data_IF_742532527686
#
_entry.id   IF_742532527686
#
_cell.length_a   1.000
_cell.length_b   1.000
_cell.length_c   1.000
_cell.angle_alpha   90.00
_cell.angle_beta   90.00
_cell.angle_gamma   90.00
#
_symmetry.space_group_name_H-M   'P 1'
#
loop_
_entity.id
_entity.type
_entity.pdbx_description
1 polymer ?
#
# COMPACT_ATOMS: atom_id res chain seq x y z
N UNK A 1 11.84 -12.48 -17.18
CA UNK A 1 10.60 -12.09 -17.05
C UNK A 1 10.08 -10.92 -16.84
N UNK A 2 9.10 -10.37 -16.61
CA UNK A 2 8.56 -9.33 -16.34
C UNK A 2 8.07 -8.86 -15.14
N UNK A 3 8.44 -8.20 -14.45
CA UNK A 3 7.71 -7.73 -13.11
C UNK A 3 6.37 -7.93 -13.25
N UNK A 4 5.54 -8.49 -12.14
CA UNK A 4 3.86 -8.10 -12.32
C UNK A 4 3.28 -6.96 -12.76
N UNK A 5 3.90 -5.76 -11.44
CA UNK A 5 4.06 -4.40 -11.78
C UNK A 5 4.96 -4.11 -12.45
N UNK A 6 4.39 -3.42 -13.75
CA UNK A 6 5.35 -3.22 -14.65
C UNK A 6 4.94 -1.98 -15.33
N UNK A 7 5.65 -1.06 -16.38
CA UNK A 7 5.46 0.61 -16.34
C UNK A 7 4.18 0.02 -17.53
N UNK A 8 3.85 -0.88 -18.13
CA UNK A 8 2.25 -0.86 -19.10
C UNK A 8 1.68 -2.14 -18.24
N UNK A 9 1.32 -1.78 -17.06
CA UNK A 9 0.38 -2.54 -16.28
C UNK A 9 -0.79 -2.25 -16.76
N UNK A 10 -1.68 -3.24 -17.07
CA UNK A 10 -2.69 -2.82 -17.40
C UNK A 10 -3.24 -2.14 -18.49
N UNK A 11 -2.32 -1.90 -19.28
CA UNK A 11 -2.37 -1.06 -20.64
C UNK A 11 -1.91 -2.47 -21.63
N UNK A 12 -2.95 -2.86 -22.63
CA UNK A 12 -3.41 -3.71 -23.45
C UNK A 12 -3.16 -3.12 -24.99
N UNK A 13 -2.97 -2.15 -25.50
CA UNK A 13 -2.67 -1.42 -26.35
C UNK A 13 -1.48 -0.48 -26.31
N UNK A 14 -1.21 -0.14 -27.78
CA UNK A 14 -0.02 1.24 -28.21
C UNK A 14 -0.28 2.53 -27.72
N UNK A 15 -2.21 2.50 -28.06
CA UNK A 15 -2.51 3.76 -27.93
C UNK A 15 -3.20 4.15 -26.27
N UNK A 16 -3.27 2.99 -25.85
CA UNK A 16 -3.13 2.99 -23.91
C UNK A 16 -2.37 3.82 -23.84
N UNK A 17 -0.68 2.83 -24.23
CA UNK A 17 0.32 3.07 -23.90
C UNK A 17 1.05 4.69 -23.35
N UNK A 18 0.50 5.13 -25.16
CA UNK A 18 0.64 6.39 -25.35
C UNK A 18 -0.30 7.62 -24.86
N UNK A 19 -1.34 7.45 -24.77
CA UNK A 19 -2.11 8.05 -23.63
C UNK A 19 -1.91 8.39 -22.11
N UNK A 20 -1.18 7.30 -21.47
CA UNK A 20 -0.95 7.14 -20.52
C UNK A 20 0.59 7.53 -20.18
N UNK A 21 1.32 7.22 -20.81
CA UNK A 21 2.89 7.41 -19.98
C UNK A 21 3.02 9.44 -21.34
N UNK A 22 2.30 9.96 -21.90
CA UNK A 22 2.73 11.00 -22.69
C UNK A 22 1.80 11.90 -22.33
N UNK A 23 0.68 11.50 -21.26
CA UNK A 23 -0.32 12.36 -20.96
C UNK A 23 -0.78 12.73 -19.58
N UNK A 24 -1.30 11.12 -18.97
CA UNK A 24 -1.53 11.10 -17.13
C UNK A 24 -0.98 10.69 -16.74
N UNK A 25 0.31 10.23 -16.83
CA UNK A 25 1.02 9.76 -15.82
C UNK A 25 1.21 10.96 -15.15
N UNK A 26 1.74 11.85 -15.51
CA UNK A 26 3.02 13.19 -14.79
C UNK A 26 1.68 14.52 -14.50
N UNK A 27 0.64 14.26 -14.18
CA UNK A 27 -0.39 15.08 -13.95
C UNK A 27 -1.23 14.73 -12.56
N UNK A 28 -0.70 16.11 -11.77
CA UNK A 28 -1.12 15.95 -10.39
C UNK A 28 -2.75 15.63 -10.10
N UNK A 29 -2.26 14.91 -8.54
CA UNK A 29 -3.64 14.38 -8.04
C UNK A 29 -4.51 15.56 -7.14
N UNK A 30 -5.38 15.21 -7.88
CA UNK A 30 -6.52 15.76 -6.90
C UNK A 30 -7.69 15.00 -6.43
N UNK A 31 -7.49 14.67 -5.32
CA UNK A 31 -7.89 13.80 -4.53
C UNK A 31 -9.10 14.26 -3.63
N UNK A 32 -10.29 14.76 -4.39
CA UNK A 32 -11.38 16.34 -4.19
C UNK A 32 -12.12 15.65 -2.72
N UNK A 33 -11.97 14.02 -2.38
CA UNK A 33 -12.71 13.56 -1.58
C UNK A 33 -11.92 12.73 -0.90
N UNK A 34 -11.83 12.17 0.66
CA UNK A 34 -10.68 11.24 1.04
C UNK A 34 -10.91 11.43 2.45
N UNK A 35 -9.96 10.58 3.54
CA UNK A 35 -10.78 10.03 4.59
C UNK A 35 -9.44 10.02 5.37
N UNK A 36 -8.50 10.72 4.79
CA UNK A 36 -7.05 11.19 5.62
C UNK A 36 -7.43 11.92 7.18
N UNK A 37 -6.92 10.61 8.06
CA UNK A 37 -6.41 12.14 9.30
C UNK A 37 -5.95 13.28 8.76
N UNK A 38 -7.00 14.43 9.26
CA UNK A 38 -5.75 16.02 9.06
C UNK A 38 -5.23 16.02 10.15
N UNK A 39 -4.83 15.31 11.10
CA UNK A 39 -3.89 15.68 12.55
C UNK A 39 -2.83 15.07 11.66
N UNK A 40 -2.44 13.94 11.22
CA UNK A 40 -1.69 13.31 10.49
C UNK A 40 -0.92 14.24 9.63
N UNK A 41 -1.47 14.82 8.56
CA UNK A 41 -1.47 15.63 7.93
C UNK A 41 -0.86 17.06 8.64
N UNK A 42 -1.50 17.25 9.76
CA UNK A 42 -0.89 18.59 10.50
C UNK A 42 0.25 18.49 11.03
N UNK A 43 0.61 17.36 11.71
CA UNK A 43 1.71 16.97 12.27
C UNK A 43 2.84 16.35 11.75
N UNK A 44 2.36 16.12 10.24
CA UNK A 44 3.43 15.44 9.68
C UNK A 44 4.28 14.11 10.21
N UNK A 45 3.24 13.50 10.26
CA UNK A 45 3.32 12.29 11.25
C UNK A 45 3.96 10.98 10.63
N UNK A 46 4.86 10.49 11.22
CA UNK A 46 5.70 9.55 10.92
C UNK A 46 5.17 8.18 11.42
N UNK A 47 5.39 7.43 10.44
CA UNK A 47 4.60 5.92 10.79
C UNK A 47 5.74 4.92 11.36
N UNK A 48 5.76 4.25 12.37
CA UNK A 48 6.45 3.50 13.06
C UNK A 48 6.82 2.05 11.98
N UNK A 49 5.93 1.76 11.52
CA UNK A 49 6.43 0.15 10.62
C UNK A 49 5.30 0.27 9.53
N UNK A 50 5.16 -0.85 8.64
CA UNK A 50 4.84 -1.09 7.66
C UNK A 50 3.49 -1.55 8.05
N UNK A 51 3.38 -2.49 8.93
CA UNK A 51 2.10 -3.29 9.85
C UNK A 51 1.05 -2.30 10.16
N UNK A 52 1.07 -0.65 10.37
CA UNK A 52 0.88 0.11 11.22
C UNK A 52 -0.19 1.05 9.80
N UNK A 53 0.94 1.62 8.71
CA UNK A 53 0.12 2.48 8.12
C UNK A 53 -0.64 1.44 7.00
N UNK A 54 -0.96 0.70 6.37
CA UNK A 54 -1.11 -0.65 5.50
C UNK A 54 -2.50 -1.12 6.53
N UNK A 55 -2.55 -1.21 7.63
CA UNK A 55 -3.68 -2.33 8.31
C UNK A 55 -4.29 -1.69 9.68
N UNK A 56 -4.54 -0.02 9.44
CA UNK A 56 -5.08 0.97 10.37
C UNK A 56 -6.23 0.91 9.34
N UNK A 57 -6.54 0.58 8.20
CA UNK A 57 -7.48 1.24 7.51
C UNK A 57 -7.97 0.47 6.24
N UNK A 58 -8.87 1.38 5.73
CA UNK A 58 -9.93 1.07 4.93
C UNK A 58 -10.45 -0.18 4.89
N UNK A 59 -10.21 -1.04 5.99
CA UNK A 59 -10.91 -2.55 6.41
C UNK A 59 -10.96 -3.70 5.47
N UNK A 60 -10.69 -3.12 4.17
CA UNK A 60 -11.24 -4.13 3.03
C UNK A 60 -9.57 -5.39 3.11
N UNK A 61 -8.78 -5.00 4.16
CA UNK A 61 -7.54 -6.29 4.43
C UNK A 61 -8.26 -7.20 5.21
N UNK A 62 -8.92 -6.04 6.29
CA UNK A 62 -9.53 -7.37 7.53
C UNK A 62 -10.68 -7.55 7.04
N UNK A 63 -11.65 -7.30 5.94
CA UNK A 63 -12.71 -8.37 5.22
C UNK A 63 -12.47 -9.28 4.74
N UNK A 64 -10.61 -9.49 3.97
CA UNK A 64 -10.37 -9.96 3.37
C UNK A 64 -9.91 -11.21 4.24
N UNK A 65 -9.06 -11.05 5.30
CA UNK A 65 -8.29 -11.73 6.21
C UNK A 65 -9.72 -12.43 6.42
N UNK A 66 -11.15 -12.22 7.08
CA UNK A 66 -11.87 -12.94 7.76
C UNK A 66 -12.61 -14.07 7.05
N UNK A 67 -12.19 -13.43 5.61
CA UNK A 67 -13.52 -14.17 4.64
C UNK A 67 -12.12 -15.34 4.44
N UNK A 68 -10.97 -15.44 4.77
CA UNK A 68 -9.42 -16.11 4.39
C UNK A 68 -9.73 -16.93 6.02
N UNK A 69 -10.95 -16.93 7.04
CA UNK A 69 -10.56 -17.76 8.19
C UNK A 69 -9.31 -17.46 9.00
N UNK A 70 -8.60 -16.07 9.28
CA UNK A 70 -8.56 -15.10 10.34
C UNK A 70 -8.81 -15.46 11.38
N UNK A 71 -8.59 -15.47 12.62
CA UNK A 71 -8.61 -14.99 13.67
C UNK A 71 -8.98 -13.47 13.91
N UNK A 72 -9.73 -13.22 14.69
CA UNK A 72 -10.10 -11.56 14.68
C UNK A 72 -9.02 -10.67 15.57
N UNK A 73 -8.93 -11.57 16.35
CA UNK A 73 -7.60 -10.72 17.22
C UNK A 73 -6.27 -10.22 16.37
N UNK A 74 -6.20 -11.48 15.49
CA UNK A 74 -4.97 -10.53 13.87
C UNK A 74 -5.66 -9.50 13.16
N UNK A 75 -7.10 -9.09 13.58
CA UNK A 75 -7.36 -8.33 12.58
C UNK A 75 -7.53 -7.23 13.19
N UNK A 76 -8.56 -6.49 14.29
CA UNK A 76 -8.41 -5.73 15.09
C UNK A 76 -8.29 -5.95 16.76
N UNK A 77 -7.58 -7.07 16.91
CA UNK A 77 -6.87 -7.21 18.64
C UNK A 77 -5.97 -6.31 18.99
N UNK A 78 -6.46 -6.07 20.21
CA UNK A 78 -5.10 -5.13 20.98
C UNK A 78 -4.00 -5.80 21.50
N UNK A 79 -4.01 -7.21 21.69
CA UNK A 79 -2.76 -7.83 22.16
C UNK A 79 -2.33 -8.82 21.15
N UNK A 80 -2.11 -8.07 19.78
CA UNK A 80 -1.07 -8.83 19.02
C UNK A 80 -0.69 -7.23 18.54
N UNK A 81 0.81 -7.87 18.11
CA UNK A 81 1.76 -6.26 17.33
C UNK A 81 1.21 -6.60 15.93
N UNK A 82 1.87 -5.36 15.03
CA UNK A 82 1.76 -4.82 14.09
C UNK A 82 2.32 -6.00 12.88
N UNK A 83 3.55 -6.68 13.62
CA UNK A 83 4.45 -7.63 12.99
C UNK A 83 3.16 -9.24 12.75
N UNK A 84 2.54 -9.66 13.55
CA UNK A 84 1.67 -10.66 13.98
C UNK A 84 0.47 -10.38 13.01
N UNK A 85 0.17 -9.22 12.73
CA UNK A 85 -1.28 -8.97 11.61
C UNK A 85 -0.66 -9.09 10.38
N UNK A 86 0.12 -7.90 10.37
CA UNK A 86 0.95 -8.61 8.92
C UNK A 86 1.48 -9.12 8.47
N UNK A 87 1.83 -10.67 9.26
CA UNK A 87 2.48 -12.01 8.90
C UNK A 87 1.26 -12.15 7.90
N UNK A 88 -0.38 -12.20 8.97
CA UNK A 88 -1.53 -13.06 8.78
C UNK A 88 -1.75 -12.24 7.61
N UNK A 89 -1.63 -10.90 7.47
CA UNK A 89 -2.10 -10.30 5.92
C UNK A 89 -1.19 -10.91 4.93
N UNK A 90 0.26 -11.36 4.92
CA UNK A 90 1.08 -11.66 3.98
C UNK A 90 0.47 -13.65 3.67
N UNK A 91 0.36 -14.03 4.56
CA UNK A 91 -0.25 -15.03 4.24
C UNK A 91 -1.49 -15.58 3.71
N UNK A 92 -2.49 -14.25 3.72
CA UNK A 92 -3.86 -14.32 3.05
C UNK A 92 -3.73 -13.68 1.85
N UNK A 93 -2.52 -12.80 1.54
CA UNK A 93 -2.44 -12.36 0.21
C UNK A 93 -2.49 -13.42 -1.32
N UNK A 94 -1.89 -14.49 -0.96
CA UNK A 94 -1.68 -15.49 -2.19
C UNK A 94 -2.99 -15.57 -2.31
N UNK A 95 -4.52 -15.68 -1.81
CA UNK A 95 -5.59 -15.79 -1.83
C UNK A 95 -6.48 -14.93 -2.05
N UNK A 96 -5.89 -13.74 -2.51
CA UNK A 96 -6.90 -12.50 -2.93
C UNK A 96 -6.62 -12.99 -4.43
N UNK A 97 -6.26 -13.55 -5.25
CA UNK A 97 -5.74 -13.01 -6.81
C UNK A 97 -7.08 -12.87 -7.05
N UNK A 98 -7.03 -12.10 -8.62
CA UNK A 98 -8.40 -11.47 -8.91
C UNK A 98 -9.09 -10.63 -8.05
N UNK A 99 -9.35 -10.63 -6.55
CA UNK A 99 -9.22 -9.30 -6.09
C UNK A 99 -8.23 -7.94 -5.65
N UNK A 100 -9.13 -6.83 -6.02
CA UNK A 100 -8.30 -5.59 -6.29
C UNK A 100 -7.41 -5.73 -5.71
N UNK A 101 -7.34 -6.13 -3.96
CA UNK A 101 -5.89 -6.06 -2.85
C UNK A 101 -5.05 -6.58 -3.07
N UNK A 102 -5.01 -7.70 -4.66
CA UNK A 102 -3.98 -8.04 -4.82
C UNK A 102 -2.95 -7.38 -6.07
N UNK A 103 -3.78 -6.40 -6.76
CA UNK A 103 -3.41 -5.14 -7.38
C UNK A 103 -2.83 -4.27 -6.28
N UNK A 104 -3.75 -3.75 -5.00
CA UNK A 104 -3.25 -2.91 -4.50
C UNK A 104 -1.62 -3.19 -3.99
N UNK A 105 -1.48 -3.99 -3.05
CA UNK A 105 0.07 -4.44 -2.61
C UNK A 105 0.57 -4.47 -3.19
N UNK A 106 0.62 -4.48 -4.72
CA UNK A 106 2.18 -5.03 -5.24
C UNK A 106 2.62 -3.65 -5.76
N UNK A 107 1.10 -2.83 -6.29
CA UNK A 107 1.77 -1.50 -6.61
C UNK A 107 2.02 -0.52 -5.56
N UNK A 108 1.19 -0.78 -4.66
CA UNK A 108 1.54 0.25 -3.00
C UNK A 108 3.06 -0.27 -2.92
N UNK A 109 3.78 -1.63 -2.93
CA UNK A 109 4.86 -2.16 -2.71
C UNK A 109 6.01 -1.58 -3.49
N UNK A 110 5.61 -1.56 -5.12
CA UNK A 110 6.65 -0.96 -6.25
C UNK A 110 6.32 0.29 -5.93
N UNK A 111 5.24 1.50 -6.04
CA UNK A 111 5.51 2.89 -6.47
C UNK A 111 6.22 3.62 -5.00
N UNK A 112 5.34 3.07 -4.03
CA UNK A 112 5.92 3.70 -2.75
C UNK A 112 7.42 3.30 -1.84
N UNK A 113 7.68 1.94 -1.74
CA UNK A 113 8.68 1.54 -1.50
C UNK A 113 9.96 0.87 -2.44
N UNK A 114 9.38 0.48 -4.01
CA UNK A 114 10.39 0.24 -4.72
C UNK A 114 10.89 -1.13 -4.66
N UNK A 115 9.69 -1.90 -3.89
CA UNK A 115 9.28 -3.74 -3.75
C UNK A 115 8.78 -4.18 -4.84
N UNK A 116 9.80 -4.62 -5.86
CA UNK A 116 9.29 -5.88 -6.81
C UNK A 116 8.41 -6.95 -6.41
N UNK A 117 8.60 -7.77 -5.46
CA UNK A 117 8.50 -9.05 -4.67
C UNK A 117 7.40 -9.30 -4.42
N UNK A 118 6.63 -10.62 -4.94
CA UNK A 118 5.15 -10.66 -4.33
C UNK A 118 4.97 -10.83 -2.50
N UNK A 119 4.30 -10.73 -2.32
CA UNK A 119 3.82 -10.33 -1.11
C UNK A 119 3.34 -12.38 -0.91
N UNK A 120 4.18 -12.85 0.19
CA UNK A 120 3.60 -14.08 0.32
C UNK A 120 3.97 -14.12 2.01
N UNK A 121 4.14 -15.65 2.37
CA UNK A 121 4.79 -15.97 4.03
C UNK A 121 6.01 -16.15 4.15
N UNK A 122 6.51 -16.12 2.52
CA UNK A 122 8.13 -16.49 2.29
C UNK A 122 8.87 -15.15 2.20
N UNK A 123 8.14 -14.38 1.96
CA UNK A 123 8.52 -12.55 1.43
C UNK A 123 8.28 -11.70 2.71
N UNK A 124 7.28 -12.35 3.18
CA UNK A 124 6.81 -11.19 4.30
C UNK A 124 7.68 -10.48 5.18
N UNK A 125 8.55 -11.17 5.82
CA UNK A 125 9.76 -10.48 6.94
C UNK A 125 10.52 -9.61 6.10
N UNK A 126 10.87 -10.11 4.84
CA UNK A 126 12.32 -9.16 4.23
C UNK A 126 11.27 -7.87 3.65
N UNK A 127 10.06 -8.27 3.43
CA UNK A 127 9.16 -7.04 2.85
C UNK A 127 8.86 -6.09 4.18
N UNK A 128 8.36 -6.67 5.21
CA UNK A 128 8.24 -5.83 6.35
C UNK A 128 9.32 -5.17 6.43
N UNK A 129 10.52 -5.86 6.92
CA UNK A 129 12.18 -4.54 7.02
C UNK A 129 12.10 -3.41 6.53
N UNK A 130 12.46 -4.17 4.93
CA UNK A 130 12.42 -3.13 4.28
C UNK A 130 11.77 -1.69 4.07
N UNK A 131 10.14 -2.35 4.01
CA UNK A 131 9.74 -0.42 4.22
C UNK A 131 9.58 -0.10 5.26
N UNK A 132 9.30 -0.77 6.79
CA UNK A 132 10.20 -0.17 7.58
C UNK A 132 10.93 0.54 7.39
N UNK A 133 12.23 0.21 7.55
CA UNK A 133 13.34 0.66 7.45
C UNK A 133 13.10 2.57 6.68
N UNK A 134 12.69 2.52 5.53
CA UNK A 134 11.67 3.28 4.86
C UNK A 134 10.99 4.07 5.56
N UNK A 135 10.12 3.82 6.38
CA UNK A 135 8.93 4.60 7.13
C UNK A 135 9.42 5.58 8.35
N UNK A 136 11.19 5.11 8.39
CA UNK A 136 11.36 5.69 9.63
C UNK A 136 12.73 6.68 9.40
N UNK A 137 12.37 7.12 7.91
CA UNK A 137 13.18 8.31 7.17
C UNK A 137 12.15 9.22 7.04
N UNK A 138 12.40 10.46 7.07
CA UNK A 138 11.54 11.65 7.18
C UNK A 138 11.14 11.91 5.71
N UNK A 139 11.45 11.26 4.90
CA UNK A 139 10.73 11.27 3.50
C UNK A 139 9.95 10.24 2.89
N UNK A 140 9.47 9.80 4.19
CA UNK A 140 8.19 8.78 4.02
C UNK A 140 7.03 9.44 5.63
N UNK A 141 7.16 10.41 5.93
CA UNK A 141 6.33 11.28 6.76
C UNK A 141 5.30 11.34 5.60
N UNK A 142 3.88 11.29 6.40
CA UNK A 142 2.32 11.78 6.02
C UNK A 142 2.76 12.84 4.82
N UNK A 143 2.97 13.97 4.88
CA UNK A 143 3.33 14.90 3.80
C UNK A 143 4.74 14.94 2.76
N UNK A 144 5.36 13.87 3.03
CA UNK A 144 6.44 13.64 2.22
C UNK A 144 5.99 12.91 1.37
N UNK A 145 4.76 11.63 1.81
CA UNK A 145 4.42 10.50 0.62
C UNK A 145 3.40 11.47 0.37
N UNK A 146 2.35 12.33 0.32
CA UNK A 146 1.92 13.26 -0.42
C UNK A 146 2.48 13.79 -2.04
N UNK A 147 3.63 14.67 -1.04
CA UNK A 147 4.63 15.43 -2.17
C UNK A 147 5.09 14.23 -2.99
N UNK A 148 5.23 12.68 -2.65
CA UNK A 148 6.09 11.66 -3.62
C UNK A 148 5.09 11.43 -4.56
N UNK A 149 3.98 11.51 -4.65
CA UNK A 149 2.64 11.37 -5.15
C UNK A 149 2.31 12.44 -6.39
N UNK A 150 2.73 13.28 -5.93
CA UNK A 150 2.55 14.70 -7.07
C UNK A 150 0.94 15.37 -6.64
N UNK A 151 0.24 14.93 -4.98
CA UNK A 151 -0.51 15.17 -4.67
C UNK A 151 -1.02 16.89 -4.30
N UNK A 152 -1.69 17.26 -5.08
CA UNK A 152 -1.92 18.89 -5.35
C UNK A 152 -3.22 19.46 -4.35
N UNK A 153 -4.12 18.56 -4.03
CA UNK A 153 -5.22 19.03 -3.42
C UNK A 153 -5.96 17.71 -2.63
N UNK A 154 -5.77 17.75 -1.55
CA UNK A 154 -6.67 16.97 -0.86
C UNK A 154 -8.05 17.55 0.23
N UNK A 155 -9.43 17.04 -0.37
CA UNK A 155 -10.11 17.22 0.70
C UNK A 155 -10.73 15.76 1.81
N UNK A 156 -10.51 15.96 3.33
CA UNK A 156 -10.75 15.56 4.18
C UNK A 156 -12.76 15.16 4.34
#
# INVERSE_FOLDING_TARGET
>A
MQSFINDDFLLQSDAAKELYHQHAEHQPIIDYHCHLNPEYIANDHQFDNLGQIWLEGDHYKWRAMRSNGIDEKYCTGKDTSDWEKFEKWAETVPYTMRNPLYHWTHLELKRAFGVDKLLSSTTAKEIFDICTAKLRTKEYSARCLMKKFNVEVVCT
#
